data_IF_124125176982
#
_entry.id   IF_124125176982
#
_cell.length_a   1.000
_cell.length_b   1.000
_cell.length_c   1.000
_cell.angle_alpha   90.00
_cell.angle_beta   90.00
_cell.angle_gamma   90.00
#
_symmetry.space_group_name_H-M   'P 1'
#
loop_
_entity.id
_entity.type
_entity.pdbx_description
1 polymer ?
#
# COMPACT_ATOMS: atom_id res chain seq x y z
N UNK A 1 -9.76 61.53 21.88
CA UNK A 1 -8.84 60.54 22.10
C UNK A 1 -9.08 59.01 22.60
N UNK A 2 -9.18 57.87 21.96
CA UNK A 2 -9.27 57.15 21.58
C UNK A 2 -8.23 56.00 22.05
N UNK A 3 -7.72 55.49 23.20
CA UNK A 3 -6.92 54.42 23.36
C UNK A 3 -7.21 53.01 22.07
N UNK A 4 -6.56 52.27 21.53
CA UNK A 4 -6.61 51.17 21.03
C UNK A 4 -6.62 49.88 21.32
N UNK A 5 -7.44 48.70 21.51
CA UNK A 5 -7.49 47.96 22.11
C UNK A 5 -6.44 46.72 21.20
N UNK A 6 -5.88 46.12 22.13
CA UNK A 6 -5.30 44.77 21.94
C UNK A 6 -5.78 43.52 21.78
N UNK A 7 -5.32 43.29 20.41
CA UNK A 7 -5.41 41.38 20.35
C UNK A 7 -4.85 41.05 20.42
N UNK A 8 -5.43 39.59 21.48
CA UNK A 8 -4.91 38.71 21.84
C UNK A 8 -3.99 37.97 21.16
N UNK A 9 -2.53 37.88 20.99
CA UNK A 9 -2.07 36.64 20.03
C UNK A 9 -2.44 35.03 20.12
N UNK A 10 -3.04 34.81 19.59
CA UNK A 10 -3.05 33.20 19.82
C UNK A 10 -1.64 32.68 19.27
N UNK A 11 -1.26 32.12 20.48
CA UNK A 11 0.04 31.25 20.01
C UNK A 11 -0.40 29.62 19.47
N UNK A 12 -0.57 29.27 18.66
CA UNK A 12 -1.13 28.37 18.28
C UNK A 12 0.31 27.16 18.43
N UNK A 13 0.15 26.20 19.32
CA UNK A 13 0.94 25.16 19.26
C UNK A 13 1.40 24.22 18.44
N UNK A 14 2.23 24.56 17.58
CA UNK A 14 3.27 23.45 16.46
C UNK A 14 3.22 22.09 16.86
N UNK A 15 2.10 21.27 17.21
CA UNK A 15 1.78 20.02 17.06
C UNK A 15 2.75 19.48 15.89
N UNK A 16 3.53 18.97 16.35
CA UNK A 16 4.50 18.24 15.46
C UNK A 16 3.58 17.11 15.00
N UNK A 17 3.39 17.27 13.41
CA UNK A 17 3.19 16.23 12.76
C UNK A 17 4.00 15.05 12.66
N UNK A 18 3.98 13.63 13.04
CA UNK A 18 4.81 12.44 13.30
C UNK A 18 4.75 12.14 11.60
N UNK A 19 3.83 12.33 10.58
CA UNK A 19 4.01 11.94 9.44
C UNK A 19 4.72 12.66 8.92
N UNK A 20 5.78 13.63 9.14
CA UNK A 20 6.90 14.12 8.27
C UNK A 20 7.56 12.79 7.50
N UNK A 21 7.74 13.29 6.01
CA UNK A 21 7.66 12.39 5.38
C UNK A 21 9.30 11.33 5.16
N UNK A 22 10.34 11.91 6.24
CA UNK A 22 11.49 11.22 6.77
C UNK A 22 11.34 10.69 7.90
N UNK A 23 10.94 10.29 8.89
CA UNK A 23 10.41 9.49 9.83
C UNK A 23 11.38 8.08 9.19
N UNK A 24 12.28 7.35 9.67
CA UNK A 24 13.99 7.04 9.06
C UNK A 24 13.11 5.40 8.43
N UNK A 25 13.74 5.47 6.86
CA UNK A 25 12.41 4.30 6.49
C UNK A 25 12.88 2.62 7.33
N UNK A 26 11.99 2.34 7.74
CA UNK A 26 12.07 0.83 8.35
C UNK A 26 11.93 -0.13 7.10
N UNK A 27 13.13 -1.06 7.03
CA UNK A 27 13.63 -1.87 6.00
C UNK A 27 13.25 -3.12 6.27
N UNK A 28 12.56 -4.05 5.93
CA UNK A 28 12.44 -5.34 6.06
C UNK A 28 13.10 -6.15 5.26
N UNK A 29 13.65 -7.37 5.66
CA UNK A 29 14.30 -8.04 4.88
C UNK A 29 13.33 -9.44 4.21
N UNK A 30 13.38 -9.77 2.77
CA UNK A 30 12.74 -10.51 2.64
C UNK A 30 12.38 -11.53 3.44
N UNK A 31 13.32 -12.43 4.67
CA UNK A 31 13.10 -13.42 5.31
C UNK A 31 11.89 -12.64 6.45
N UNK A 32 12.32 -11.27 6.79
CA UNK A 32 10.83 -10.78 8.10
C UNK A 32 9.70 -10.35 7.20
N UNK A 33 9.52 -10.10 5.64
CA UNK A 33 8.37 -10.04 5.41
C UNK A 33 7.66 -11.78 5.01
N UNK A 34 8.61 -12.57 4.44
CA UNK A 34 7.87 -13.61 4.74
C UNK A 34 7.19 -14.53 6.15
N UNK A 35 8.39 -14.47 7.47
CA UNK A 35 7.29 -14.33 9.08
C UNK A 35 6.04 -13.57 9.07
N UNK A 36 6.35 -12.25 8.95
CA UNK A 36 5.28 -11.38 8.96
C UNK A 36 3.87 -12.05 8.35
N UNK A 37 3.90 -12.09 7.21
CA UNK A 37 3.09 -12.70 6.09
C UNK A 37 2.53 -13.72 6.65
N UNK A 38 3.11 -14.86 7.06
CA UNK A 38 3.33 -16.17 7.27
C UNK A 38 2.13 -16.47 9.00
N UNK A 39 2.66 -15.36 9.50
CA UNK A 39 1.40 -14.74 10.80
C UNK A 39 0.65 -14.69 10.62
N UNK A 40 -0.04 -14.02 9.40
CA UNK A 40 -1.27 -13.24 9.06
C UNK A 40 -1.89 -14.04 8.23
N UNK A 41 -1.26 -14.62 7.44
CA UNK A 41 -1.78 -15.75 6.32
C UNK A 41 -1.46 -17.50 6.49
N UNK A 42 -1.53 -18.36 7.11
CA UNK A 42 -0.63 -19.71 7.54
C UNK A 42 -0.55 -20.30 6.40
N UNK A 43 -1.26 -20.13 5.01
CA UNK A 43 -1.43 -20.92 4.10
C UNK A 43 -0.93 -20.83 3.14
N UNK A 44 -0.47 -19.37 2.93
CA UNK A 44 -0.10 -18.61 1.97
C UNK A 44 1.02 -18.97 1.24
N UNK A 45 1.56 -19.09 -0.25
CA UNK A 45 2.72 -19.39 -0.78
C UNK A 45 3.27 -17.94 -1.08
N UNK A 46 4.66 -17.40 -0.59
CA UNK A 46 5.12 -15.94 -0.29
C UNK A 46 5.93 -16.40 -1.20
N UNK A 47 6.09 -15.25 -2.26
CA UNK A 47 7.26 -14.98 -3.44
C UNK A 47 7.48 -13.55 -3.16
N UNK A 48 9.03 -13.49 -1.94
CA UNK A 48 9.76 -12.05 -1.98
C UNK A 48 10.68 -11.76 -2.71
N UNK A 49 10.87 -11.21 -4.31
CA UNK A 49 11.42 -11.21 -5.22
C UNK A 49 12.99 -10.18 -4.56
N UNK A 50 12.62 -9.21 -4.09
CA UNK A 50 13.82 -8.75 -3.51
C UNK A 50 14.21 -8.85 -2.15
N UNK A 51 15.92 -8.39 -2.06
CA UNK A 51 16.75 -9.20 -0.63
C UNK A 51 15.81 -7.81 0.68
N UNK A 52 15.66 -6.55 0.15
CA UNK A 52 15.51 -5.84 1.17
C UNK A 52 14.12 -5.02 0.93
N UNK A 53 13.19 -4.47 1.44
CA UNK A 53 11.63 -3.70 1.29
C UNK A 53 11.74 -2.90 1.94
N UNK A 54 11.58 -1.54 1.73
CA UNK A 54 10.71 -0.18 2.50
C UNK A 54 9.36 -0.74 2.47
N UNK A 55 8.96 -0.07 3.80
CA UNK A 55 7.41 0.22 4.58
C UNK A 55 7.01 1.36 3.85
N UNK A 56 6.03 1.16 3.70
CA UNK A 56 5.17 2.44 3.02
C UNK A 56 4.19 3.12 3.73
N UNK A 57 3.75 4.54 4.04
CA UNK A 57 3.02 5.28 4.50
C UNK A 57 1.21 5.20 4.00
N UNK A 58 0.65 5.25 4.42
CA UNK A 58 -0.73 4.83 4.34
C UNK A 58 -0.87 6.62 3.13
N UNK A 59 -0.31 6.77 3.72
CA UNK A 59 -0.52 8.82 3.23
C UNK A 59 0.26 8.46 1.82
N UNK A 60 1.32 7.82 1.53
CA UNK A 60 1.98 7.56 0.16
C UNK A 60 1.50 7.19 -0.44
N UNK A 61 0.55 5.57 -0.46
CA UNK A 61 -0.40 5.19 -1.04
C UNK A 61 -1.39 5.47 -1.60
N UNK A 62 -2.44 6.53 -0.28
CA UNK A 62 -3.29 7.47 -0.70
C UNK A 62 -2.81 8.22 -1.63
N UNK A 63 -1.79 9.38 -1.65
CA UNK A 63 -1.57 10.30 -2.80
C UNK A 63 -1.25 9.48 -4.07
N UNK A 64 -0.89 7.70 -4.35
CA UNK A 64 -1.31 7.53 -5.79
C UNK A 64 -2.40 7.23 -6.12
N UNK A 65 -3.74 7.49 -5.60
CA UNK A 65 -4.94 7.10 -6.37
C UNK A 65 -4.88 7.57 -7.43
N UNK A 66 -4.98 9.20 -7.70
CA UNK A 66 -4.82 9.74 -8.85
C UNK A 66 -4.23 9.45 -9.91
N UNK A 67 -2.86 9.29 -9.55
CA UNK A 67 -2.10 8.97 -10.69
C UNK A 67 -2.40 7.36 -11.53
N UNK A 68 -2.86 6.31 -10.12
CA UNK A 68 -3.43 5.10 -10.32
C UNK A 68 -4.40 5.11 -11.45
N UNK A 69 -5.50 6.65 -11.89
CA UNK A 69 -6.78 6.70 -12.02
C UNK A 69 -6.19 7.20 -13.51
N UNK A 70 -5.41 7.92 -13.51
CA UNK A 70 -4.85 8.51 -14.78
C UNK A 70 -4.47 7.79 -15.54
N UNK A 71 -3.22 6.44 -14.69
CA UNK A 71 -2.69 5.46 -15.65
C UNK A 71 -3.93 4.71 -16.48
N UNK A 72 -4.90 3.98 -15.38
CA UNK A 72 -6.09 3.60 -15.84
C UNK A 72 -7.08 3.87 -16.98
N UNK A 73 -7.51 5.05 -17.00
CA UNK A 73 -7.80 6.16 -17.63
C UNK A 73 -7.09 6.20 -18.79
N UNK A 74 -6.11 6.71 -18.79
CA UNK A 74 -5.12 6.20 -20.18
C UNK A 74 -4.73 5.12 -20.67
N UNK A 75 -4.53 3.84 -20.08
CA UNK A 75 -5.09 2.41 -20.80
C UNK A 75 -6.64 2.13 -21.15
N UNK A 76 -7.96 2.74 -21.01
CA UNK A 76 -9.04 2.77 -21.10
C UNK A 76 -9.49 1.01 -20.33
N UNK A 77 -8.84 1.66 -19.21
CA UNK A 77 -9.06 0.41 -18.11
C UNK A 77 -9.54 1.32 -17.02
N UNK A 78 -10.64 1.52 -16.86
CA UNK A 78 -11.72 2.73 -15.65
C UNK A 78 -12.64 1.11 -15.12
N UNK A 79 -12.83 0.20 -15.75
CA UNK A 79 -13.96 -0.46 -15.67
C UNK A 79 -13.28 -1.98 -15.66
N UNK A 80 -13.77 -2.87 -14.09
CA UNK A 80 -13.72 -4.66 -14.80
C UNK A 80 -14.29 -4.82 -16.07
N UNK A 81 -13.50 -5.68 -16.25
CA UNK A 81 -14.09 -6.28 -17.66
C UNK A 81 -13.24 -7.88 -17.32
N UNK A 82 -14.12 -8.85 -18.34
CA UNK A 82 -13.47 -10.50 -17.97
C UNK A 82 -11.90 -10.51 -18.85
N UNK A 83 -11.25 -9.33 -19.07
CA UNK A 83 -10.31 -9.50 -19.99
C UNK A 83 -9.48 -7.84 -19.37
N UNK A 84 -9.42 -7.70 -18.35
CA UNK A 84 -9.21 -6.62 -17.46
C UNK A 84 -10.03 -6.45 -16.52
N UNK A 85 -9.25 -7.92 -15.44
CA UNK A 85 -10.57 -8.04 -14.14
C UNK A 85 -9.07 -7.53 -12.53
N UNK A 86 -9.48 -8.55 -11.56
CA UNK A 86 -8.50 -7.75 -10.38
C UNK A 86 -7.28 -8.25 -10.42
N UNK A 87 -6.32 -8.87 -11.06
CA UNK A 87 -5.33 -9.12 -11.45
C UNK A 87 -4.62 -7.75 -11.49
N UNK A 88 -4.97 -7.82 -12.58
CA UNK A 88 -4.58 -6.69 -13.53
C UNK A 88 -4.61 -5.30 -12.90
N UNK A 89 -5.92 -4.75 -12.28
CA UNK A 89 -5.46 -3.39 -11.22
C UNK A 89 -4.62 -3.61 -10.24
N UNK A 90 -4.46 -4.99 -9.78
CA UNK A 90 -3.71 -5.26 -8.37
C UNK A 90 -2.37 -5.19 -8.92
N UNK A 91 -1.86 -5.62 -10.49
CA UNK A 91 -0.67 -5.38 -10.98
C UNK A 91 -0.14 -4.26 -11.10
N UNK A 92 -0.86 -3.50 -11.92
CA UNK A 92 -1.02 -1.86 -12.02
C UNK A 92 -0.86 -1.11 -10.65
N UNK A 93 -1.30 -1.24 -9.93
CA UNK A 93 -1.20 -0.53 -8.53
C UNK A 93 0.62 -0.96 -7.94
N UNK A 94 0.69 -2.05 -7.92
CA UNK A 94 1.73 -2.64 -7.57
C UNK A 94 2.95 -2.33 -8.33
N UNK A 95 2.82 -2.09 -9.78
CA UNK A 95 3.84 -1.84 -10.34
C UNK A 95 3.68 0.03 -10.19
N UNK A 96 3.14 0.76 -10.27
CA UNK A 96 3.13 2.20 -9.92
C UNK A 96 3.80 2.14 -8.82
N UNK A 97 3.30 1.58 -7.46
CA UNK A 97 4.63 1.67 -6.60
C UNK A 97 5.81 1.48 -6.51
N UNK A 98 6.15 0.36 -6.97
CA UNK A 98 7.65 0.30 -7.65
C UNK A 98 8.21 1.15 -8.58
N UNK A 99 7.34 1.81 -9.44
CA UNK A 99 8.07 3.66 -9.98
C UNK A 99 8.22 4.38 -8.92
N UNK A 100 7.45 4.63 -8.33
CA UNK A 100 7.76 5.47 -6.68
C UNK A 100 8.20 5.32 -5.92
N UNK A 101 8.56 4.14 -5.71
CA UNK A 101 10.15 3.69 -5.13
C UNK A 101 11.01 4.13 -5.70
N UNK A 102 11.32 3.80 -7.25
CA UNK A 102 12.32 3.69 -7.70
C UNK A 102 12.71 5.51 -8.22
N UNK A 103 11.73 6.29 -8.06
CA UNK A 103 11.92 7.53 -8.09
C UNK A 103 12.47 8.17 -6.47
N UNK A 104 11.65 7.58 -5.49
CA UNK A 104 12.50 8.81 -4.05
C UNK A 104 13.62 7.66 -4.37
N UNK A 105 13.74 6.53 -4.45
CA UNK A 105 15.60 6.22 -4.23
C UNK A 105 16.46 7.23 -5.19
N UNK A 106 16.30 7.59 -6.17
CA UNK A 106 17.06 8.51 -6.60
C UNK A 106 17.54 9.87 -6.05
N UNK A 107 16.26 9.96 -5.34
CA UNK A 107 16.53 11.73 -4.76
C UNK A 107 16.49 11.41 -3.20
N UNK A 108 17.09 10.06 -2.40
CA UNK A 108 16.87 10.21 -1.10
C UNK A 108 17.92 9.00 -0.65
N UNK A 109 18.70 8.50 -1.85
CA UNK A 109 19.73 7.43 -1.13
C UNK A 109 19.19 6.00 -0.46
N UNK A 110 17.83 6.15 -1.05
CA UNK A 110 17.51 5.20 -0.48
C UNK A 110 17.89 3.37 -0.69
N UNK A 111 18.36 2.21 0.16
CA UNK A 111 19.21 1.02 -0.04
C UNK A 111 18.34 0.04 -0.42
N UNK A 112 16.82 0.13 0.14
CA UNK A 112 16.00 -0.76 0.04
C UNK A 112 16.32 -1.32 -1.87
N UNK A 113 15.72 -2.52 -1.85
CA UNK A 113 15.68 -2.96 -3.12
C UNK A 113 14.29 -2.67 -3.91
N UNK A 114 13.49 -3.27 -2.71
CA UNK A 114 11.95 -3.09 -2.98
C UNK A 114 11.24 -2.20 -2.31
N UNK A 115 10.29 -2.11 -2.34
CA UNK A 115 9.25 -1.60 -1.61
C UNK A 115 8.44 -2.75 -1.14
N UNK A 116 7.85 -2.24 0.19
CA UNK A 116 6.69 -3.46 0.79
C UNK A 116 5.31 -3.91 0.25
N UNK A 117 5.27 -3.44 -1.14
CA UNK A 117 3.91 -3.60 -1.57
C UNK A 117 3.65 -4.93 -2.56
N UNK A 118 3.24 -5.62 -2.21
CA UNK A 118 2.30 -6.67 -3.15
C UNK A 118 0.99 -7.11 -3.83
N UNK A 119 0.88 -8.07 -4.36
CA UNK A 119 -0.46 -8.66 -4.59
C UNK A 119 -0.91 -9.64 -4.11
N UNK A 120 -1.99 -10.14 -3.32
CA UNK A 120 -2.70 -11.07 -2.40
C UNK A 120 -3.61 -11.52 -3.08
N UNK A 121 -3.53 -13.53 -3.55
CA UNK A 121 -4.45 -13.50 -4.08
C UNK A 121 -5.35 -14.90 -3.08
N UNK A 122 -6.71 -14.72 -2.99
CA UNK A 122 -7.49 -14.98 -2.38
C UNK A 122 -8.86 -15.61 -2.61
N UNK A 123 -9.75 -16.12 -2.40
CA UNK A 123 -11.24 -16.69 -2.34
C UNK A 123 -12.04 -15.52 -1.56
N UNK A 124 -12.96 -15.01 -2.59
CA UNK A 124 -14.12 -14.06 -2.30
C UNK A 124 -15.02 -14.47 -1.15
N UNK A 125 -15.38 -14.27 0.02
CA UNK A 125 -16.27 -15.05 0.97
C UNK A 125 -15.86 -16.08 1.04
N UNK A 126 -14.31 -17.20 1.12
CA UNK A 126 -14.13 -18.29 1.09
C UNK A 126 -14.46 -19.47 -0.41
N UNK A 127 -15.07 -18.54 -0.99
CA UNK A 127 -15.76 -19.41 -2.15
C UNK A 127 -15.12 -20.24 -2.99
N UNK A 128 -14.93 -21.32 -3.67
CA UNK A 128 -13.60 -21.72 -3.89
C UNK A 128 -13.65 -21.57 -5.62
N UNK A 129 -14.49 -20.86 -6.29
CA UNK A 129 -14.89 -20.72 -7.31
C UNK A 129 -14.52 -19.01 -7.55
N UNK A 130 -14.63 -18.75 -6.59
CA UNK A 130 -14.38 -17.00 -6.64
C UNK A 130 -13.13 -16.78 -6.58
N UNK A 131 -11.79 -16.70 -6.98
CA UNK A 131 -10.63 -15.92 -6.96
C UNK A 131 -11.13 -14.59 -7.27
N UNK A 132 -9.56 -14.05 -6.20
CA UNK A 132 -9.71 -12.11 -7.00
C UNK A 132 -8.67 -12.29 -5.86
N UNK A 133 -7.60 -10.78 -6.40
CA UNK A 133 -6.67 -10.36 -6.07
C UNK A 133 -6.87 -8.75 -6.10
N UNK A 134 -6.31 -8.55 -4.81
CA UNK A 134 -5.75 -6.84 -4.22
C UNK A 134 -4.35 -7.05 -3.86
N UNK A 135 -3.82 -5.69 -3.51
CA UNK A 135 -2.83 -5.18 -2.98
C UNK A 135 -2.45 -5.44 -1.58
N UNK A 136 -1.50 -6.43 -0.87
CA UNK A 136 -0.77 -6.40 0.48
C UNK A 136 0.05 -5.08 0.58
N UNK A 137 -0.34 -4.48 1.38
CA UNK A 137 1.28 -3.27 2.22
C UNK A 137 1.42 -3.55 3.37
N UNK A 138 2.67 -3.57 3.04
CA UNK A 138 3.25 -3.05 4.97
C UNK A 138 3.52 -1.84 4.86
N UNK A 139 2.88 -1.14 6.55
CA UNK A 139 2.64 -0.11 6.67
C UNK A 139 3.52 -0.13 8.10
N UNK A 140 3.70 0.96 8.85
CA UNK A 140 4.03 0.75 9.88
C UNK A 140 3.46 0.00 11.22
N UNK A 141 2.14 0.66 10.84
CA UNK A 141 1.29 -0.27 11.85
C UNK A 141 1.04 -1.76 11.29
N UNK A 142 1.38 -2.19 10.09
CA UNK A 142 1.23 -3.37 10.00
C UNK A 142 0.71 -3.72 8.75
N UNK A 143 0.37 -5.24 8.16
CA UNK A 143 -0.20 -5.33 7.30
C UNK A 143 -1.47 -4.93 6.99
N UNK A 144 -1.88 -4.06 5.79
CA UNK A 144 -3.65 -3.86 5.55
C UNK A 144 -3.15 -4.76 3.75
N UNK A 145 -4.47 -4.23 3.31
CA UNK A 145 -5.08 -4.68 2.28
C UNK A 145 -5.50 -3.45 1.76
N UNK A 146 -5.51 -3.09 0.11
CA UNK A 146 -5.97 -1.86 -0.32
C UNK A 146 -6.77 -2.80 -1.71
N UNK A 147 -7.71 -2.63 -1.95
CA UNK A 147 -8.14 -2.90 -3.15
C UNK A 147 -8.52 -1.61 -4.41
N UNK A 148 -7.71 -1.76 -5.55
CA UNK A 148 -7.35 -0.86 -6.24
C UNK A 148 -8.48 -0.36 -7.34
N UNK A 149 -9.32 -1.38 -7.24
CA UNK A 149 -10.76 -1.12 -8.25
C UNK A 149 -11.26 0.47 -7.41
N UNK A 150 -11.84 -0.01 -6.42
CA UNK A 150 -12.18 1.50 -5.50
C UNK A 150 -11.53 2.56 -5.00
N UNK A 151 -10.16 2.13 -5.44
CA UNK A 151 -9.14 2.51 -4.00
C UNK A 151 -9.47 3.13 -2.69
N UNK A 152 -9.89 1.60 -2.73
CA UNK A 152 -10.06 1.86 -0.80
C UNK A 152 -8.90 0.39 0.28
N UNK A 153 -8.51 1.20 1.09
CA UNK A 153 -8.15 0.02 2.16
C UNK A 153 -9.69 -0.62 2.60
N UNK A 154 -9.36 -2.27 2.72
CA UNK A 154 -10.25 -3.04 3.25
C UNK A 154 -9.64 -3.73 4.28
N UNK A 155 -10.35 -4.85 4.66
CA UNK A 155 -10.06 -5.74 5.70
C UNK A 155 -10.87 -7.11 5.69
N UNK A 156 -9.95 -7.92 5.15
CA UNK A 156 -10.23 -9.42 4.68
C UNK A 156 -11.41 -10.23 5.81
N UNK A 157 -12.37 -10.68 5.53
CA UNK A 157 -13.12 -11.48 6.73
C UNK A 157 -11.98 -13.22 7.33
N UNK A 158 -12.56 -13.63 7.98
CA UNK A 158 -11.67 -14.60 8.17
C UNK A 158 -11.66 -15.95 7.18
N UNK A 159 -12.73 -15.83 6.56
CA UNK A 159 -13.23 -17.05 5.18
C UNK A 159 -12.34 -16.44 4.50
N UNK A 160 -11.86 -15.18 4.09
CA UNK A 160 -10.89 -14.76 3.05
C UNK A 160 -9.71 -14.78 3.01
N UNK A 161 -9.37 -14.49 4.43
CA UNK A 161 -7.91 -14.62 5.00
C UNK A 161 -7.16 -15.82 5.39
N UNK A 162 -8.28 -17.14 5.83
CA UNK A 162 -8.02 -18.06 5.55
C UNK A 162 -7.76 -19.05 3.86
N UNK A 163 -8.21 -18.46 2.99
CA UNK A 163 -8.31 -18.93 1.90
C UNK A 163 -7.35 -18.01 0.92
N UNK A 164 -6.70 -17.00 1.48
CA UNK A 164 -5.48 -16.89 0.73
C UNK A 164 -4.17 -17.86 0.69
N UNK A 165 -3.59 -17.88 -0.72
CA UNK A 165 -2.73 -18.68 -1.42
C UNK A 165 -1.46 -18.16 -2.01
N UNK A 166 -1.45 -17.18 -2.55
CA UNK A 166 -0.47 -16.22 -3.10
C UNK A 166 -0.58 -14.66 -2.43
N UNK A 167 1.12 -14.49 -1.98
CA UNK A 167 1.40 -13.15 -2.10
C UNK A 167 2.52 -12.50 -2.77
N UNK A 168 2.91 -12.09 -3.93
CA UNK A 168 3.85 -11.80 -4.68
C UNK A 168 4.31 -10.25 -4.04
N UNK A 169 5.80 -10.28 -3.34
CA UNK A 169 6.32 -8.76 -3.29
C UNK A 169 7.59 -8.44 -4.01
#
# INVERSE_FOLDING_TARGET
MQAPSEQPKHQSDELSNPDSATGGLLMLTSGQITEELRAVYPHVDIYALDATYNVVSRAAVDAYNEELSQMLFAAGALRWSEQFDCEDFAACAWALAKQKHLAAARHQGDLAQGVAVGMLCYRLDGAPHRGHAINIIRTVGGWMTYEPQTRRWTTLNPAENASAWLALL
#
